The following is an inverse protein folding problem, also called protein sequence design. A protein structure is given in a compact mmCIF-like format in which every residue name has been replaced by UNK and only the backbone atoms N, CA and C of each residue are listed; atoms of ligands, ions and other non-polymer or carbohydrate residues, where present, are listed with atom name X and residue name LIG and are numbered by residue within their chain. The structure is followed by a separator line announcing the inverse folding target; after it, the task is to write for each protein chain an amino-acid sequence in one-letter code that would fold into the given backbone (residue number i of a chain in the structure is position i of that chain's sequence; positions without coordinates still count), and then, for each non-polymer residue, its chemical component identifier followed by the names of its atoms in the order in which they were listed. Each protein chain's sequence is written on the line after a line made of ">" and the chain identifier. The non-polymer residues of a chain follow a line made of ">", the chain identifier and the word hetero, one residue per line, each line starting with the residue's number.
data_IF_709288518528
#
_entry.id   IF_709288518528
#
_cell.length_a   1.000
_cell.length_b   1.000
_cell.length_c   1.000
_cell.angle_alpha   90.00
_cell.angle_beta   90.00
_cell.angle_gamma   90.00
#
_symmetry.space_group_name_H-M   'P 1'
#
loop_
_entity.id
_entity.type
_entity.pdbx_description
1 polymer ?
#
# COMPACT_ATOMS: atom_id res chain seq x y z
N UNK A 1 -13.02 -10.69 -13.10
CA UNK A 1 -14.54 -11.54 -13.41
C UNK A 1 -14.13 -12.81 -12.78
N UNK A 2 -15.01 -13.20 -12.43
CA UNK A 2 -15.06 -14.69 -11.51
C UNK A 2 -15.94 -15.71 -13.07
N UNK A 3 -15.06 -16.74 -13.37
CA UNK A 3 -16.00 -17.82 -14.80
C UNK A 3 -15.14 -18.62 -14.47
N UNK A 4 -15.98 -20.12 -15.05
CA UNK A 4 -15.13 -21.25 -15.09
C UNK A 4 -14.46 -21.75 -16.23
N UNK A 5 -13.69 -22.29 -15.92
CA UNK A 5 -12.22 -23.09 -16.98
C UNK A 5 -13.38 -23.80 -17.65
N UNK A 6 -13.66 -23.33 -19.05
CA UNK A 6 -14.13 -24.24 -20.16
C UNK A 6 -13.08 -25.10 -20.61
N UNK A 7 -11.94 -24.58 -21.17
CA UNK A 7 -11.09 -25.51 -21.48
C UNK A 7 -9.65 -24.94 -21.51
N UNK A 8 -8.59 -26.29 -21.51
CA UNK A 8 -7.32 -25.64 -21.60
C UNK A 8 -6.54 -26.42 -22.55
N UNK A 9 -5.50 -25.36 -23.51
CA UNK A 9 -5.16 -25.97 -24.69
C UNK A 9 -3.35 -25.73 -24.82
N UNK A 10 -2.55 -26.80 -24.58
CA UNK A 10 -1.26 -26.18 -25.19
C UNK A 10 -1.02 -26.61 -26.54
N UNK A 11 -0.35 -25.51 -27.35
CA UNK A 11 0.23 -25.59 -28.28
C UNK A 11 1.89 -25.12 -27.88
N UNK A 12 2.99 -25.28 -29.67
CA UNK A 12 3.82 -24.88 -29.72
C UNK A 12 3.56 -23.64 -30.67
N UNK A 13 4.23 -22.74 -30.56
CA UNK A 13 4.83 -21.33 -31.62
C UNK A 13 5.48 -21.76 -32.38
N UNK A 14 5.31 -21.10 -33.57
CA UNK A 14 6.28 -21.77 -34.81
C UNK A 14 7.74 -21.69 -34.40
N UNK A 15 8.27 -20.93 -33.23
CA UNK A 15 9.26 -20.59 -32.67
C UNK A 15 9.58 -21.71 -31.50
N UNK A 16 8.63 -22.72 -31.87
CA UNK A 16 8.96 -24.25 -30.24
C UNK A 16 9.13 -23.81 -29.25
N UNK A 17 8.18 -22.35 -28.54
CA UNK A 17 7.90 -21.99 -27.53
C UNK A 17 6.65 -22.02 -26.91
N UNK A 18 6.88 -22.66 -25.85
CA UNK A 18 5.01 -23.28 -25.52
C UNK A 18 4.07 -22.07 -25.10
N UNK A 19 3.16 -22.81 -25.61
CA UNK A 19 1.57 -21.13 -25.63
C UNK A 19 0.57 -22.08 -24.87
N UNK A 20 -0.12 -21.86 -23.97
CA UNK A 20 -1.12 -22.25 -22.95
C UNK A 20 -1.93 -21.35 -23.23
N UNK A 21 -3.25 -21.72 -23.79
CA UNK A 21 -4.51 -21.19 -23.45
C UNK A 21 -5.84 -21.06 -22.91
N UNK A 22 -6.19 -20.69 -21.92
CA UNK A 22 -7.19 -21.07 -21.08
C UNK A 22 -8.27 -20.05 -21.60
N UNK A 23 -9.53 -21.11 -22.11
CA UNK A 23 -10.83 -20.25 -21.97
C UNK A 23 -11.59 -20.68 -21.05
N UNK A 24 -11.79 -18.70 -20.19
CA UNK A 24 -12.84 -18.98 -19.50
C UNK A 24 -14.61 -18.58 -19.79
N UNK A 25 -15.66 -19.25 -19.07
CA UNK A 25 -16.92 -18.65 -19.44
C UNK A 25 -17.61 -18.10 -18.48
N UNK A 26 -18.36 -17.09 -17.79
CA UNK A 26 -18.95 -17.10 -17.13
C UNK A 26 -20.83 -17.33 -17.48
N UNK A 27 -20.86 -17.93 -18.59
CA UNK A 27 -21.89 -18.48 -19.14
C UNK A 27 -22.92 -17.21 -20.40
N UNK A 28 -22.09 -16.38 -20.72
CA UNK A 28 -22.71 -15.06 -21.39
C UNK A 28 -21.73 -15.13 -22.58
N UNK A 29 -20.41 -15.51 -22.69
CA UNK A 29 -19.04 -15.63 -23.24
C UNK A 29 -18.00 -15.90 -22.93
N UNK A 30 -17.31 -16.16 -23.74
CA UNK A 30 -15.71 -16.63 -23.66
C UNK A 30 -14.68 -15.77 -23.75
N UNK A 31 -13.33 -15.75 -23.08
CA UNK A 31 -12.32 -15.25 -22.54
C UNK A 31 -11.23 -16.04 -22.39
N UNK A 32 -10.34 -15.80 -23.42
CA UNK A 32 -9.17 -16.38 -22.98
C UNK A 32 -8.02 -15.66 -22.20
N UNK A 33 -7.02 -16.56 -21.39
CA UNK A 33 -6.24 -16.61 -20.89
C UNK A 33 -4.64 -16.83 -21.58
N UNK A 34 -4.14 -16.25 -22.45
CA UNK A 34 -2.76 -16.88 -22.73
C UNK A 34 -1.58 -16.55 -22.04
N UNK A 35 -1.17 -17.65 -21.36
CA UNK A 35 0.21 -17.79 -20.75
C UNK A 35 1.43 -18.33 -21.80
N UNK A 36 2.48 -17.85 -21.87
CA UNK A 36 3.69 -17.29 -23.12
C UNK A 36 4.90 -18.54 -22.14
N UNK A 37 5.59 -19.60 -22.87
CA UNK A 37 5.86 -20.19 -21.96
C UNK A 37 5.84 -20.86 -20.61
N UNK A 38 5.27 -21.04 -20.48
CA UNK A 38 4.62 -21.39 -19.44
C UNK A 38 3.49 -22.44 -19.36
N UNK A 39 4.00 -23.40 -19.76
CA UNK A 39 3.13 -25.14 -19.41
C UNK A 39 2.79 -25.76 -18.46
N UNK A 40 3.47 -25.01 -17.20
CA UNK A 40 2.99 -25.67 -16.22
C UNK A 40 1.26 -25.28 -15.59
N UNK A 41 0.36 -23.93 -16.89
CA UNK A 41 -0.61 -23.44 -16.36
C UNK A 41 -1.64 -24.03 -17.18
N UNK A 42 -1.25 -25.40 -17.98
CA UNK A 42 -2.63 -26.46 -18.37
C UNK A 42 -2.48 -27.37 -16.91
N UNK A 43 -1.67 -27.37 -16.25
CA UNK A 43 -2.12 -29.12 -15.66
C UNK A 43 -2.61 -28.29 -13.88
N UNK A 44 -2.56 -26.85 -13.91
CA UNK A 44 -3.37 -25.68 -13.18
C UNK A 44 -4.82 -26.06 -12.99
N UNK A 45 -4.95 -25.01 -14.08
CA UNK A 45 -6.21 -24.83 -14.81
C UNK A 45 -6.95 -26.09 -15.37
N UNK A 46 -7.58 -27.02 -14.97
CA UNK A 46 -8.56 -28.11 -15.59
C UNK A 46 -9.60 -27.26 -15.67
N UNK A 47 -10.23 -28.00 -16.88
CA UNK A 47 -11.69 -27.24 -16.93
C UNK A 47 -12.80 -28.00 -15.78
N UNK A 48 -13.51 -27.13 -15.80
CA UNK A 48 -14.73 -27.17 -14.87
C UNK A 48 -14.10 -26.40 -13.33
N UNK A 49 -13.30 -26.33 -13.32
CA UNK A 49 -12.65 -25.02 -11.89
C UNK A 49 -12.39 -23.63 -12.03
N UNK A 50 -13.98 -22.78 -10.92
CA UNK A 50 -13.38 -21.90 -11.36
C UNK A 50 -13.18 -20.81 -10.91
N UNK A 51 -12.58 -20.20 -11.38
CA UNK A 51 -11.51 -18.88 -11.38
C UNK A 51 -11.96 -17.19 -11.06
N UNK A 52 -11.56 -16.66 -10.49
CA UNK A 52 -11.07 -15.45 -10.18
C UNK A 52 -10.10 -14.78 -11.36
N UNK A 53 -10.30 -13.93 -12.67
CA UNK A 53 -9.38 -13.10 -13.23
C UNK A 53 -9.22 -11.46 -13.01
N UNK A 54 -7.90 -10.99 -13.25
CA UNK A 54 -8.24 -9.78 -13.29
C UNK A 54 -7.34 -9.34 -14.43
N UNK A 55 -6.94 -8.44 -15.11
CA UNK A 55 -6.32 -7.82 -16.18
C UNK A 55 -6.40 -7.19 -17.08
N UNK A 56 -5.75 -6.85 -18.22
CA UNK A 56 -6.46 -5.88 -18.90
C UNK A 56 -7.14 -6.43 -20.08
N UNK A 57 -8.29 -6.16 -20.83
CA UNK A 57 -9.27 -6.83 -21.81
C UNK A 57 -8.55 -6.56 -23.00
N UNK A 58 -7.89 -7.10 -23.98
CA UNK A 58 -7.60 -7.58 -25.35
C UNK A 58 -8.52 -7.66 -26.11
N UNK A 59 -8.20 -7.52 -27.47
CA UNK A 59 -8.56 -8.48 -28.54
C UNK A 59 -7.75 -9.26 -29.48
N UNK A 60 -7.42 -10.56 -29.31
CA UNK A 60 -6.49 -11.03 -30.84
C UNK A 60 -7.64 -12.27 -31.59
N UNK A 61 -7.43 -11.97 -33.10
CA UNK A 61 -7.70 -12.66 -34.00
C UNK A 61 -9.44 -13.05 -33.62
N UNK A 62 -10.12 -12.03 -33.47
CA UNK A 62 -11.36 -11.76 -33.17
C UNK A 62 -11.71 -12.65 -31.92
N UNK A 63 -10.87 -12.94 -31.36
CA UNK A 63 -11.23 -13.29 -29.90
C UNK A 63 -10.68 -12.16 -28.76
N UNK A 64 -11.56 -12.43 -27.62
CA UNK A 64 -11.11 -11.46 -26.25
C UNK A 64 -10.43 -12.42 -25.49
N UNK A 65 -9.21 -11.37 -24.80
CA UNK A 65 -8.10 -12.22 -24.18
C UNK A 65 -7.71 -11.06 -23.09
N UNK A 66 -7.24 -12.02 -21.81
CA UNK A 66 -6.67 -11.22 -20.82
C UNK A 66 -5.12 -10.77 -21.15
N UNK A 67 -5.01 -9.57 -20.91
CA UNK A 67 -3.35 -9.33 -20.81
C UNK A 67 -2.90 -8.75 -19.45
N UNK A 68 -1.32 -9.14 -19.19
CA UNK A 68 -0.82 -9.19 -17.70
C UNK A 68 -2.23 -9.58 -16.99
N UNK A 69 -2.56 -10.49 -17.10
CA UNK A 69 -3.16 -11.46 -16.28
C UNK A 69 -2.87 -12.27 -14.84
N UNK A 70 -3.95 -11.79 -13.96
CA UNK A 70 -4.09 -12.56 -12.55
C UNK A 70 -5.24 -13.37 -12.69
N UNK A 71 -5.06 -14.76 -12.23
CA UNK A 71 -5.53 -15.97 -12.15
C UNK A 71 -5.87 -16.92 -11.06
N UNK A 72 -6.73 -16.71 -10.13
CA UNK A 72 -6.97 -17.75 -9.22
C UNK A 72 -7.90 -18.47 -9.05
N UNK A 73 -7.81 -19.98 -8.47
CA UNK A 73 -8.98 -20.82 -8.44
C UNK A 73 -9.81 -20.31 -6.94
N UNK A 74 -10.76 -20.60 -7.77
CA UNK A 74 -12.00 -20.29 -6.15
C UNK A 74 -12.44 -21.93 -5.55
N UNK A 75 -11.98 -22.04 -4.24
CA UNK A 75 -12.17 -22.96 -3.63
C UNK A 75 -11.10 -23.84 -4.00
N UNK A 76 -10.30 -23.22 -3.95
CA UNK A 76 -8.34 -23.69 -3.36
C UNK A 76 -8.02 -23.67 -2.45
N UNK A 77 -6.88 -23.81 -1.85
CA UNK A 77 -6.58 -23.66 -0.64
C UNK A 77 -6.33 -21.97 0.00
N UNK A 78 -6.78 -21.85 1.40
CA UNK A 78 -6.70 -20.57 2.13
C UNK A 78 -5.48 -19.54 1.03
N UNK A 79 -4.40 -20.64 0.67
CA UNK A 79 -3.44 -19.49 0.31
C UNK A 79 -3.97 -18.79 -1.03
N UNK A 80 -4.86 -19.45 -1.91
CA UNK A 80 -4.98 -19.21 -3.29
C UNK A 80 -5.78 -17.85 -3.31
N UNK A 81 -6.46 -17.49 -2.25
CA UNK A 81 -7.97 -16.22 -1.78
C UNK A 81 -6.53 -14.70 -1.46
N UNK A 82 -5.42 -14.92 -1.15
CA UNK A 82 -4.35 -13.90 -0.74
C UNK A 82 -4.42 -13.13 -2.18
N UNK A 83 -4.70 -13.44 -3.30
CA UNK A 83 -3.89 -12.05 -4.62
C UNK A 83 -5.45 -11.92 -5.47
N UNK A 84 -6.86 -12.38 -5.02
CA UNK A 84 -8.22 -11.67 -5.18
C UNK A 84 -9.05 -11.84 -4.46
N UNK A 85 -9.91 -10.95 -4.41
CA UNK A 85 -11.50 -10.95 -3.63
C UNK A 85 -11.45 -9.92 -2.64
N UNK A 86 -10.14 -9.66 -2.27
CA UNK A 86 -9.60 -8.46 -0.95
C UNK A 86 -9.26 -7.74 -1.78
N UNK A 87 -9.07 -6.26 -1.16
CA UNK A 87 -7.99 -5.02 -1.73
C UNK A 87 -6.20 -6.01 -1.77
N UNK A 88 -5.84 -5.96 -2.76
CA UNK A 88 -4.43 -6.54 -2.98
C UNK A 88 -3.51 -6.11 -3.32
N UNK A 89 -2.51 -5.79 -1.91
CA UNK A 89 -1.62 -5.39 -1.90
C UNK A 89 -1.10 -5.53 -3.04
N UNK A 90 0.32 -4.29 -3.59
CA UNK A 90 1.07 -4.16 -4.54
C UNK A 90 2.11 -3.98 -3.96
N UNK A 91 3.33 -5.03 -3.93
CA UNK A 91 4.63 -4.80 -3.48
C UNK A 91 5.55 -4.20 -4.59
N UNK A 92 6.70 -3.37 -4.46
CA UNK A 92 7.89 -3.33 -5.55
C UNK A 92 8.04 -4.35 -5.74
N UNK A 93 8.19 -5.24 -7.11
CA UNK A 93 9.19 -6.13 -7.35
C UNK A 93 10.63 -5.85 -7.85
N UNK A 94 11.59 -6.27 -7.82
CA UNK A 94 12.66 -6.34 -8.39
C UNK A 94 13.15 -7.55 -8.94
N UNK A 95 14.41 -7.71 -9.79
CA UNK A 95 14.73 -8.58 -10.57
C UNK A 95 15.20 -9.93 -10.04
N UNK A 96 14.37 -11.05 -10.52
CA UNK A 96 13.91 -12.33 -9.63
C UNK A 96 12.79 -12.81 -9.15
N UNK A 97 12.02 -11.56 -8.52
CA UNK A 97 11.16 -11.86 -7.24
C UNK A 97 10.05 -11.27 -7.93
N UNK A 98 8.96 -11.77 -7.92
CA UNK A 98 7.75 -11.26 -8.53
C UNK A 98 6.90 -10.52 -7.27
N UNK A 99 6.22 -9.47 -7.94
CA UNK A 99 4.65 -8.80 -6.39
C UNK A 99 4.14 -9.95 -5.76
N UNK A 100 3.85 -11.38 -6.14
CA UNK A 100 2.74 -12.60 -6.34
C UNK A 100 4.02 -13.02 -4.88
N UNK A 101 4.93 -13.11 -5.17
CA UNK A 101 6.44 -13.73 -4.28
C UNK A 101 6.12 -12.93 -3.24
N UNK A 102 6.42 -11.25 -3.14
CA UNK A 102 6.61 -11.05 -2.14
C UNK A 102 5.18 -10.77 -1.38
N UNK A 103 3.92 -11.01 -1.67
CA UNK A 103 2.82 -10.76 -1.00
C UNK A 103 2.75 -12.21 -0.07
N UNK A 104 3.01 -13.57 -0.81
CA UNK A 104 3.29 -14.58 -0.20
C UNK A 104 4.39 -14.75 0.78
N UNK A 105 5.42 -14.05 0.75
CA UNK A 105 6.80 -14.01 2.06
C UNK A 105 5.81 -12.72 3.02
N UNK A 106 5.11 -11.74 2.68
CA UNK A 106 4.19 -11.09 3.62
C UNK A 106 3.21 -11.94 4.49
N UNK A 107 2.46 -12.23 3.69
CA UNK A 107 1.56 -12.61 4.54
C UNK A 107 1.88 -14.09 5.43
N UNK A 108 2.67 -14.83 5.41
CA UNK A 108 3.51 -15.82 5.63
C UNK A 108 4.05 -15.04 6.96
N UNK A 109 4.86 -14.15 6.86
CA UNK A 109 5.25 -13.14 7.72
C UNK A 109 4.91 -13.08 8.75
N UNK A 110 3.33 -12.41 8.53
CA UNK A 110 2.48 -11.56 9.52
C UNK A 110 1.81 -12.75 10.30
N UNK A 111 1.62 -13.77 9.45
CA UNK A 111 0.66 -15.40 10.20
C UNK A 111 1.97 -15.82 11.11
N UNK A 112 3.30 -15.80 11.06
CA UNK A 112 4.01 -16.22 12.31
C UNK A 112 4.35 -14.84 13.43
N UNK A 113 4.10 -14.20 13.09
CA UNK A 113 4.44 -12.68 13.61
C UNK A 113 3.62 -12.97 14.88
N UNK A 114 4.12 -13.05 16.39
CA UNK A 114 3.26 -12.62 17.64
C UNK A 114 2.23 -11.41 17.52
N UNK A 115 1.75 -10.71 18.39
CA UNK A 115 1.04 -9.89 18.55
C UNK A 115 2.46 -8.39 18.70
N UNK A 116 1.98 -7.70 18.34
CA UNK A 116 3.35 -5.91 18.30
C UNK A 116 2.64 -5.54 19.18
N UNK A 117 3.19 -5.27 20.36
CA UNK A 117 2.80 -4.43 21.53
C UNK A 117 3.18 -2.91 21.04
N UNK A 118 2.38 -2.12 21.35
CA UNK A 118 1.40 -0.72 20.95
C UNK A 118 2.39 -0.14 21.93
N UNK A 119 3.61 0.90 21.32
CA UNK A 119 4.31 1.57 22.16
C UNK A 119 3.57 2.88 22.75
N UNK A 120 2.37 3.09 22.13
CA UNK A 120 1.59 4.01 22.52
C UNK A 120 0.87 3.79 24.16
N UNK A 121 0.53 4.45 25.23
CA UNK A 121 0.10 4.86 26.32
C UNK A 121 -1.37 4.21 25.96
N UNK A 122 -1.89 3.38 26.33
CA UNK A 122 -3.53 3.36 26.18
C UNK A 122 -4.29 4.59 26.14
N UNK A 123 -4.26 5.02 27.11
CA UNK A 123 -4.86 6.69 27.11
C UNK A 123 -4.62 7.72 25.83
N UNK A 124 -3.52 7.42 25.19
CA UNK A 124 -3.33 8.41 24.28
C UNK A 124 -4.17 7.97 22.95
N UNK A 125 -4.12 6.60 23.10
CA UNK A 125 -4.74 5.83 21.69
C UNK A 125 -6.56 5.58 21.81
N UNK A 126 -7.10 5.97 22.99
CA UNK A 126 -8.40 6.06 23.52
C UNK A 126 -8.77 7.54 23.17
N UNK A 127 -7.84 8.59 23.61
CA UNK A 127 -7.85 9.78 23.32
C UNK A 127 -8.50 10.31 22.16
N UNK A 128 -7.28 9.55 21.02
CA UNK A 128 -7.01 10.16 20.05
C UNK A 128 -7.87 8.83 19.27
N UNK A 129 -8.84 8.44 19.73
CA UNK A 129 -8.92 7.36 18.61
C UNK A 129 -8.89 6.01 17.88
N UNK A 130 -7.57 6.18 17.95
CA UNK A 130 -6.68 5.32 17.42
C UNK A 130 -6.92 3.72 17.41
N UNK A 131 -6.41 3.28 16.02
CA UNK A 131 -6.78 1.75 15.56
C UNK A 131 -5.29 1.24 16.81
N UNK A 132 -5.10 -0.04 17.27
CA UNK A 132 -4.04 -0.20 17.33
C UNK A 132 -3.12 -0.41 16.76
N UNK A 133 -1.31 -0.83 16.76
CA UNK A 133 -0.49 -0.76 16.23
C UNK A 133 -0.53 -2.28 15.65
N UNK A 134 -0.85 -3.64 15.88
CA UNK A 134 -0.07 -4.66 15.67
C UNK A 134 -1.54 -4.83 14.16
N UNK A 135 -2.93 -4.30 14.71
CA UNK A 135 -3.85 -4.46 13.75
C UNK A 135 -3.32 -3.71 12.35
N UNK A 136 -3.08 -2.21 13.06
CA UNK A 136 -2.79 -1.24 11.65
C UNK A 136 -1.79 -2.29 10.33
N UNK A 137 -0.56 -2.25 11.42
CA UNK A 137 0.52 -3.20 10.39
C UNK A 137 -0.10 -4.28 9.78
N UNK A 138 -1.09 -4.92 9.98
CA UNK A 138 -1.95 -6.32 9.20
C UNK A 138 -2.99 -5.58 8.32
N UNK A 139 -3.42 -4.37 8.85
CA UNK A 139 -3.92 -4.00 7.68
C UNK A 139 -3.81 -3.06 5.95
N UNK A 140 -2.69 -2.66 6.59
CA UNK A 140 -2.28 -2.17 5.50
C UNK A 140 -1.26 -2.65 4.24
N UNK A 141 -1.48 -4.15 4.72
CA UNK A 141 -0.61 -5.50 4.28
C UNK A 141 -2.29 -6.04 3.37
N UNK A 142 -3.17 -6.29 4.33
CA UNK A 142 -4.18 -6.90 3.76
C UNK A 142 -5.67 -6.53 4.65
N UNK A 143 -6.15 -5.39 4.23
CA UNK A 143 -7.79 -5.10 4.58
C UNK A 143 -8.47 -5.22 3.75
N UNK A 144 -9.24 -6.03 4.74
CA UNK A 144 -10.83 -6.01 4.15
C UNK A 144 -11.60 -5.71 3.09
N UNK A 145 -11.63 -4.29 3.64
CA UNK A 145 -12.00 -3.47 2.83
C UNK A 145 -11.63 -1.50 2.73
N UNK A 146 -11.96 -0.78 2.02
CA UNK A 146 -11.39 0.18 1.89
C UNK A 146 -11.42 1.31 3.56
N UNK A 147 -12.09 1.32 4.06
CA UNK A 147 -12.52 1.62 5.66
C UNK A 147 -11.08 1.05 6.39
N UNK A 148 -10.96 -0.19 6.53
CA UNK A 148 -10.32 -0.34 7.85
C UNK A 148 -8.27 -0.14 6.66
N UNK A 149 -8.23 -0.25 5.56
CA UNK A 149 -7.01 0.25 4.71
C UNK A 149 -6.83 2.11 5.28
N UNK A 150 -8.25 3.05 5.83
CA UNK A 150 -7.39 4.11 5.60
C UNK A 150 -7.32 4.32 6.81
N UNK A 151 -8.03 3.50 7.69
CA UNK A 151 -7.23 3.55 9.64
C UNK A 151 -5.90 3.28 9.80
N UNK A 152 -5.72 1.99 9.09
CA UNK A 152 -4.06 1.54 9.24
C UNK A 152 -3.60 2.68 8.47
N UNK A 153 -3.84 3.51 7.68
CA UNK A 153 -3.02 4.30 6.93
C UNK A 153 -2.85 5.86 7.72
N UNK A 154 -3.95 5.71 8.32
CA UNK A 154 -4.23 7.69 9.22
C UNK A 154 -3.03 6.76 10.79
N UNK A 155 -3.28 5.80 11.34
CA UNK A 155 -2.79 5.17 12.41
C UNK A 155 -1.38 5.22 12.08
N UNK A 156 -0.78 4.96 11.00
CA UNK A 156 1.02 4.52 10.74
C UNK A 156 1.39 5.92 10.26
N UNK A 157 0.45 7.17 9.67
CA UNK A 157 1.17 8.66 9.25
C UNK A 157 0.92 9.70 10.88
N UNK A 158 0.22 8.69 12.24
CA UNK A 158 0.17 9.57 13.10
C UNK A 158 1.44 9.09 14.09
N UNK A 159 1.45 7.74 13.94
CA UNK A 159 2.80 7.39 14.47
C UNK A 159 4.28 7.76 13.81
N UNK A 160 4.34 8.40 12.81
CA UNK A 160 5.63 8.92 12.09
C UNK A 160 5.32 10.44 12.65
N UNK A 161 4.23 11.26 12.63
CA UNK A 161 4.18 12.45 12.85
C UNK A 161 4.75 12.64 14.46
N UNK A 162 3.76 12.06 15.19
CA UNK A 162 3.51 12.17 16.68
C UNK A 162 5.41 11.48 16.97
N UNK A 163 6.43 10.46 16.43
CA UNK A 163 7.08 10.34 16.50
C UNK A 163 8.39 11.81 16.42
N UNK A 164 8.44 12.18 15.31
CA UNK A 164 8.99 13.61 15.16
C UNK A 164 8.71 14.86 16.06
N UNK A 165 7.24 14.71 16.35
CA UNK A 165 6.55 16.20 17.01
C UNK A 165 7.63 15.66 18.56
N UNK A 166 7.47 14.64 18.94
CA UNK A 166 8.31 13.96 20.14
C UNK A 166 9.33 14.35 20.50
N UNK A 167 10.76 14.41 19.53
CA UNK A 167 11.35 14.62 19.26
C UNK A 167 11.87 15.89 19.59
N UNK A 168 11.04 16.97 18.93
CA UNK A 168 11.03 17.79 18.62
C UNK A 168 11.12 18.53 20.21
N UNK A 169 9.91 17.82 20.78
CA UNK A 169 9.52 18.34 22.24
C UNK A 169 10.94 17.90 23.02
N UNK A 170 10.76 16.90 23.21
CA UNK A 170 12.15 16.69 24.06
C UNK A 170 13.63 17.42 23.85
N UNK A 171 13.79 17.80 22.64
CA UNK A 171 14.85 18.97 22.20
C UNK A 171 14.43 20.34 22.69
N UNK A 172 13.41 20.56 22.56
CA UNK A 172 12.87 21.76 23.11
C UNK A 172 13.04 21.82 24.99
N UNK A 173 12.33 21.04 25.53
CA UNK A 173 12.38 20.64 26.87
C UNK A 173 13.96 20.51 27.65
N UNK A 174 15.08 19.82 27.17
CA UNK A 174 16.33 20.05 27.28
C UNK A 174 17.29 21.36 27.33
N UNK A 175 16.40 22.17 25.89
CA UNK A 175 17.04 23.24 26.24
C UNK A 175 16.31 24.48 26.99
N UNK A 176 15.59 24.05 27.31
CA UNK A 176 14.46 25.27 28.43
C UNK A 176 14.74 24.52 29.50
N UNK A 177 15.51 23.25 30.10
CA UNK A 177 16.05 23.00 31.29
C UNK A 177 17.61 23.09 31.81
N UNK A 178 18.06 23.08 30.54
CA UNK A 178 19.63 23.67 31.05
C UNK A 178 20.39 25.00 30.86
N UNK A 179 19.39 25.77 29.92
CA UNK A 179 19.37 26.94 29.69
C UNK A 179 18.08 28.00 30.19
N UNK A 180 18.58 28.87 30.42
CA UNK A 180 17.96 30.07 30.45
C UNK A 180 18.31 31.53 29.53
N UNK A 181 16.69 31.06 28.58
CA UNK A 181 17.16 32.41 27.73
C UNK A 181 16.85 33.99 28.06
N UNK A 182 17.29 34.69 27.12
CA UNK A 182 17.23 36.08 27.16
C UNK A 182 16.57 36.70 26.91
N UNK A 183 15.79 37.09 27.33
CA UNK A 183 14.35 37.73 26.85
C UNK A 183 15.46 39.35 26.12
N UNK A 184 15.03 38.90 24.87
CA UNK A 184 15.31 40.54 24.36
C UNK A 184 14.26 41.67 23.90
N UNK A 185 14.17 42.40 24.52
CA UNK A 185 13.30 43.83 24.34
C UNK A 185 13.10 44.83 23.20
N UNK A 186 12.65 44.37 21.94
CA UNK A 186 12.61 45.59 20.90
C UNK A 186 12.24 47.04 21.02
N UNK A 187 11.54 47.27 22.62
CA UNK A 187 10.89 48.51 22.61
C UNK A 187 12.39 48.88 23.06
N UNK A 188 12.75 50.47 22.57
CA UNK A 188 13.94 51.04 23.20
C UNK A 188 14.39 52.35 21.88
N UNK A 189 15.34 53.09 22.05
CA UNK A 189 15.68 54.37 21.78
C UNK A 189 16.54 53.80 20.46
N UNK A 190 17.20 52.49 20.41
CA UNK A 190 17.86 52.15 19.21
C UNK A 190 17.17 51.72 17.72
N UNK A 191 16.10 50.88 18.44
CA UNK A 191 15.02 50.57 17.59
C UNK A 191 14.22 51.43 16.81
N UNK A 192 13.95 52.64 17.74
CA UNK A 192 13.65 53.54 17.19
C UNK A 192 14.03 54.77 16.09
N UNK A 193 15.50 54.88 16.25
CA UNK A 193 16.44 54.86 15.50
C UNK A 193 16.43 54.59 14.32
N UNK A 194 16.83 53.06 14.24
CA UNK A 194 17.11 52.10 13.04
C UNK A 194 15.88 51.98 11.68
N UNK A 195 14.40 52.20 12.75
CA UNK A 195 13.27 52.43 12.17
C UNK A 195 12.96 53.59 11.26
N UNK A 196 13.25 54.90 12.07
CA UNK A 196 13.74 56.24 11.90
C UNK A 196 14.81 56.17 10.07
N UNK A 197 15.74 55.42 10.15
CA UNK A 197 16.95 55.61 9.00
C UNK A 197 16.29 54.68 7.64
N UNK A 198 15.59 54.00 7.82
CA UNK A 198 14.60 53.48 6.87
C UNK A 198 13.76 53.90 5.84
N UNK A 199 14.33 54.12 4.35
CA UNK A 199 13.58 55.04 3.11
C UNK A 199 11.78 54.57 3.04
N UNK A 200 11.62 53.71 3.93
CA UNK A 200 10.17 52.88 3.28
C UNK A 200 9.56 52.44 5.10
N UNK A 201 8.04 52.62 4.90
CA UNK A 201 7.24 52.24 5.88
C UNK A 201 7.72 50.56 5.93
N UNK A 202 7.66 49.73 6.95
CA UNK A 202 7.97 48.20 7.51
C UNK A 202 6.53 47.51 6.99
N UNK A 203 6.48 46.72 6.57
CA UNK A 203 5.64 46.12 6.63
C UNK A 203 4.78 45.39 7.24
N UNK A 204 3.75 44.81 7.73
CA UNK A 204 2.77 44.30 8.77
C UNK A 204 3.58 42.68 8.79
N UNK A 205 4.48 42.38 7.83
CA UNK A 205 5.18 41.21 8.32
C UNK A 205 6.41 41.21 9.09
N UNK A 206 7.12 42.54 8.32
CA UNK A 206 8.17 43.29 9.03
C UNK A 206 8.13 43.82 10.73
N UNK A 207 6.89 43.97 10.73
CA UNK A 207 6.80 44.70 11.85
C UNK A 207 6.40 43.42 13.31
N UNK A 208 5.46 42.13 12.94
CA UNK A 208 5.52 41.27 13.65
C UNK A 208 6.35 40.81 13.38
N UNK A 209 7.69 40.22 12.54
CA UNK A 209 8.81 39.67 13.23
C UNK A 209 9.95 40.34 14.13
N UNK A 210 9.45 41.24 14.44
CA UNK A 210 10.95 42.14 15.40
C UNK A 210 10.20 41.83 16.64
#
# INVERSE_FOLDING_TARGET
>A
VIARVHKSTKRLTRQRRSMVTITITDGTGYLDLTYFNQPWAAGIYKEGLEVAVSGTVTRYRGRLQLGNQEAEILGGEERDLVHTGRITPVHRASEGITTRTIRELVFSALEQLSTIADPMPPELIEAEHLQDLDTALRRVHFPEDADQLAWAVERLKFDELFTLELGVAFRKHRLESERTGIAHRNEGELTDRLLATTPFEPTKAQIRAV
#
